data_IF_765918286966
#
_entry.id   IF_765918286966
#
_cell.length_a   1.000
_cell.length_b   1.000
_cell.length_c   1.000
_cell.angle_alpha   90.00
_cell.angle_beta   90.00
_cell.angle_gamma   90.00
#
_symmetry.space_group_name_H-M   'P 1'
#
loop_
_entity.id
_entity.type
_entity.pdbx_description
1 polymer ?
#
# COMPACT_ATOMS: atom_id res chain seq x y z
N UNK A 1 -12.35 -60.73 8.64
CA UNK A 1 -12.36 -59.79 7.13
C UNK A 1 -12.71 -57.91 8.22
N UNK A 2 -11.48 -57.57 8.04
CA UNK A 2 -11.43 -56.38 8.80
C UNK A 2 -11.78 -55.04 7.36
N UNK A 3 -13.17 -54.62 7.33
CA UNK A 3 -13.03 -53.69 6.34
C UNK A 3 -12.43 -52.35 7.47
N UNK A 4 -11.48 -51.71 6.45
CA UNK A 4 -10.29 -50.80 6.99
C UNK A 4 -11.97 -49.31 6.32
N UNK A 5 -11.92 -48.42 6.90
CA UNK A 5 -13.07 -47.59 6.56
C UNK A 5 -11.75 -46.40 6.94
N UNK A 6 -11.25 -46.08 5.06
CA UNK A 6 -10.62 -44.97 4.89
C UNK A 6 -11.46 -43.62 4.80
N UNK A 7 -11.62 -42.45 5.47
CA UNK A 7 -12.62 -41.45 5.72
C UNK A 7 -11.32 -40.63 4.97
N UNK A 8 -11.63 -40.19 3.72
CA UNK A 8 -11.16 -39.09 3.03
C UNK A 8 -11.50 -37.73 3.40
N UNK A 9 -10.10 -37.32 3.99
CA UNK A 9 -10.80 -35.59 4.64
C UNK A 9 -10.37 -34.76 3.16
N UNK A 10 -12.26 -34.36 2.85
CA UNK A 10 -11.50 -33.20 2.15
C UNK A 10 -11.44 -31.99 2.78
N UNK A 11 -10.19 -31.56 2.34
CA UNK A 11 -10.12 -30.06 2.53
C UNK A 11 -10.45 -28.83 1.63
N UNK A 12 -11.81 -28.74 2.09
CA UNK A 12 -12.69 -27.94 1.38
C UNK A 12 -11.38 -26.45 1.22
N UNK A 13 -10.30 -26.21 0.52
CA UNK A 13 -9.69 -24.57 0.80
C UNK A 13 -11.07 -24.14 0.22
N UNK A 14 -11.57 -23.56 1.21
CA UNK A 14 -12.59 -22.00 0.94
C UNK A 14 -11.74 -21.20 0.29
N UNK A 15 -12.27 -21.00 -1.06
CA UNK A 15 -11.63 -19.66 -2.14
C UNK A 15 -12.58 -18.68 -1.18
N UNK A 16 -11.73 -17.87 -0.82
CA UNK A 16 -12.05 -16.45 0.17
C UNK A 16 -12.38 -15.53 -1.15
N UNK A 17 -13.60 -15.27 -1.60
CA UNK A 17 -13.41 -14.45 -2.68
C UNK A 17 -13.18 -13.11 -1.60
N UNK A 18 -12.84 -12.19 -2.37
CA UNK A 18 -12.99 -10.50 -1.89
C UNK A 18 -14.33 -10.60 -2.04
N UNK A 19 -15.17 -10.46 -0.75
CA UNK A 19 -16.54 -9.80 -0.91
C UNK A 19 -16.41 -8.33 -0.40
N UNK A 20 -16.66 -7.71 -1.50
CA UNK A 20 -16.90 -5.91 -0.91
C UNK A 20 -18.58 -6.21 -0.33
N UNK A 21 -18.72 -5.56 0.81
CA UNK A 21 -20.09 -5.52 1.83
C UNK A 21 -21.13 -5.04 0.93
N UNK A 22 -22.49 -6.08 0.82
CA UNK A 22 -23.11 -5.43 0.42
C UNK A 22 -23.55 -3.69 0.24
N UNK A 23 -23.88 -3.23 -0.61
CA UNK A 23 -24.51 -1.88 -0.73
C UNK A 23 -23.22 -1.03 -0.66
N UNK A 24 -21.87 -1.23 -0.14
CA UNK A 24 -20.99 -0.62 -0.36
C UNK A 24 -21.01 0.65 -0.72
N UNK A 25 -20.87 0.22 -2.22
CA UNK A 25 -20.94 1.30 -3.02
C UNK A 25 -21.87 1.58 -4.26
N UNK A 26 -23.48 1.53 -3.35
CA UNK A 26 -24.18 1.84 -3.59
C UNK A 26 -24.19 3.30 -4.35
N UNK A 27 -25.16 3.58 -5.38
CA UNK A 27 -25.05 4.49 -6.07
C UNK A 27 -23.83 5.37 -7.02
N UNK A 28 -22.51 4.35 -6.82
CA UNK A 28 -21.73 5.14 -7.50
C UNK A 28 -22.01 4.62 -9.26
N UNK A 29 -22.77 3.70 -9.85
CA UNK A 29 -22.34 3.45 -11.17
C UNK A 29 -22.88 4.41 -12.33
N UNK A 30 -23.22 5.57 -11.67
CA UNK A 30 -23.73 6.70 -12.46
C UNK A 30 -22.57 7.61 -12.33
N UNK A 31 -21.88 8.10 -11.60
CA UNK A 31 -20.82 9.15 -11.06
C UNK A 31 -19.54 8.63 -12.11
N UNK A 32 -19.60 10.14 -12.30
CA UNK A 32 -18.35 9.79 -13.25
C UNK A 32 -16.89 11.29 -12.77
N UNK A 33 -16.22 11.62 -12.81
CA UNK A 33 -14.93 12.45 -12.39
C UNK A 33 -14.86 12.78 -11.12
N UNK A 34 -15.34 14.24 -10.57
CA UNK A 34 -15.28 14.99 -9.12
C UNK A 34 -16.38 14.47 -8.53
N UNK A 35 -17.26 14.22 -9.25
CA UNK A 35 -18.78 13.99 -8.32
C UNK A 35 -18.78 12.51 -8.08
N UNK A 36 -17.89 11.42 -8.81
CA UNK A 36 -17.51 10.17 -7.99
C UNK A 36 -16.35 10.58 -7.25
N UNK A 37 -15.29 10.87 -7.21
CA UNK A 37 -14.28 10.81 -6.34
C UNK A 37 -15.07 11.73 -5.03
N UNK A 38 -15.91 12.54 -5.03
CA UNK A 38 -17.06 13.16 -3.54
C UNK A 38 -17.27 12.00 -3.32
N UNK A 39 -18.16 11.07 -3.59
CA UNK A 39 -18.99 10.10 -3.25
C UNK A 39 -17.86 9.24 -3.13
N UNK A 40 -16.71 8.67 -3.18
CA UNK A 40 -16.01 7.72 -3.21
C UNK A 40 -15.34 8.48 -1.88
N UNK A 41 -14.98 9.45 -1.72
CA UNK A 41 -14.67 10.10 -0.36
C UNK A 41 -15.60 10.05 0.57
N UNK A 42 -16.66 10.33 0.29
CA UNK A 42 -17.37 10.09 1.52
C UNK A 42 -17.83 8.55 2.27
N UNK A 43 -17.43 7.94 1.70
CA UNK A 43 -17.41 6.13 1.71
C UNK A 43 -16.80 5.89 3.07
N UNK A 44 -15.08 6.64 2.01
CA UNK A 44 -13.95 5.93 3.06
C UNK A 44 -13.11 7.01 4.06
N UNK A 45 -13.83 8.33 4.28
CA UNK A 45 -13.26 9.24 5.07
C UNK A 45 -13.18 8.53 6.02
N UNK A 46 -14.34 8.18 6.83
CA UNK A 46 -14.29 7.42 8.46
C UNK A 46 -14.12 6.60 8.51
N UNK A 47 -12.83 5.99 9.36
CA UNK A 47 -12.27 4.84 9.41
C UNK A 47 -11.62 5.03 10.56
N UNK A 48 -10.97 3.65 11.12
CA UNK A 48 -10.54 3.16 12.21
C UNK A 48 -9.08 3.53 12.66
N UNK A 49 -8.63 4.79 13.20
CA UNK A 49 -7.20 5.41 12.63
C UNK A 49 -6.23 4.69 13.90
N UNK A 50 -5.26 3.81 13.32
CA UNK A 50 -4.19 2.97 14.45
C UNK A 50 -3.00 4.03 14.77
N UNK A 51 -2.45 4.22 15.97
CA UNK A 51 -1.36 4.36 16.59
C UNK A 51 0.20 3.61 15.64
N UNK A 52 1.48 4.93 15.33
CA UNK A 52 2.19 4.51 14.26
C UNK A 52 2.99 3.69 14.79
N UNK A 53 3.28 3.48 16.40
CA UNK A 53 3.78 2.84 17.16
C UNK A 53 3.22 2.57 18.69
N UNK A 54 2.58 1.59 18.97
CA UNK A 54 2.13 1.55 20.90
C UNK A 54 2.41 -0.18 21.20
N UNK A 55 1.88 0.17 22.28
CA UNK A 55 1.81 -1.19 23.41
C UNK A 55 0.43 -2.13 22.99
N UNK A 56 -0.63 -1.75 22.17
CA UNK A 56 -1.91 -2.17 22.07
C UNK A 56 -1.68 -1.99 20.19
N UNK A 57 -2.63 -2.61 19.67
CA UNK A 57 -3.07 -3.11 17.78
C UNK A 57 -1.84 -1.64 17.36
N UNK A 58 -1.24 -1.72 16.73
CA UNK A 58 -0.75 -0.55 15.55
C UNK A 58 -0.34 -0.65 14.31
N UNK A 59 0.56 0.37 13.37
CA UNK A 59 0.49 -0.23 12.15
C UNK A 59 1.39 -1.28 12.18
N UNK A 60 2.49 -1.64 13.00
CA UNK A 60 3.33 -3.01 12.94
C UNK A 60 2.40 -4.32 12.72
N UNK A 61 1.81 -3.89 13.79
CA UNK A 61 0.66 -5.67 13.60
C UNK A 61 -0.37 -5.46 12.67
N UNK A 62 -1.19 -4.37 12.07
CA UNK A 62 -1.36 -4.48 10.76
C UNK A 62 -0.65 -5.03 9.97
N UNK A 63 0.61 -4.25 9.70
CA UNK A 63 1.32 -5.40 8.87
C UNK A 63 1.89 -6.70 8.65
N UNK A 64 2.11 -6.93 9.64
CA UNK A 64 2.21 -8.64 9.96
C UNK A 64 0.99 -9.16 9.38
N UNK A 65 0.20 -8.64 9.78
CA UNK A 65 -1.37 -9.39 8.78
C UNK A 65 -1.78 -9.30 7.54
N UNK A 66 -1.55 -7.75 6.87
CA UNK A 66 -2.10 -7.46 5.53
C UNK A 66 -0.29 -7.75 4.60
N UNK A 67 0.86 -8.25 5.31
CA UNK A 67 1.44 -8.88 3.96
C UNK A 67 2.24 -9.94 4.43
N UNK A 68 1.52 -11.17 4.99
CA UNK A 68 2.00 -11.57 5.58
C UNK A 68 2.74 -13.09 4.99
N UNK A 69 3.83 -13.25 4.74
CA UNK A 69 4.06 -14.82 3.60
C UNK A 69 3.28 -15.90 3.01
N UNK A 70 2.16 -16.12 2.38
CA UNK A 70 1.46 -17.27 2.23
C UNK A 70 1.97 -18.25 2.20
N UNK A 71 3.18 -19.29 2.36
CA UNK A 71 4.27 -19.67 2.45
C UNK A 71 4.66 -19.99 3.90
N UNK A 72 5.24 -18.75 4.27
CA UNK A 72 5.65 -18.69 6.00
C UNK A 72 5.16 -17.90 6.60
N UNK A 73 3.73 -18.01 7.86
CA UNK A 73 3.08 -17.16 8.09
C UNK A 73 3.75 -16.49 9.76
N UNK A 74 5.59 -17.16 9.85
CA UNK A 74 6.26 -16.24 10.75
C UNK A 74 6.58 -15.05 9.81
N UNK A 75 6.33 -14.54 8.56
CA UNK A 75 7.51 -13.80 7.72
C UNK A 75 6.51 -13.07 7.35
N UNK A 76 6.77 -11.69 6.78
CA UNK A 76 6.33 -10.91 5.96
C UNK A 76 7.04 -10.65 4.99
N UNK A 77 6.60 -10.26 3.74
CA UNK A 77 7.48 -10.12 2.38
C UNK A 77 7.27 -8.28 2.40
N UNK A 78 8.40 -8.22 1.73
CA UNK A 78 8.83 -6.76 1.85
C UNK A 78 8.58 -6.31 0.46
N UNK A 79 7.91 -5.08 0.19
CA UNK A 79 6.94 -4.58 -1.06
C UNK A 79 7.92 -4.67 -2.07
N UNK A 80 9.14 -3.44 -2.11
CA UNK A 80 9.79 -3.10 -2.96
C UNK A 80 10.87 -4.45 -3.55
N UNK A 81 10.86 -5.27 -2.81
CA UNK A 81 11.85 -6.44 -3.33
C UNK A 81 11.15 -7.58 -3.44
N UNK A 82 9.84 -8.12 -2.84
CA UNK A 82 9.25 -9.28 -2.82
C UNK A 82 10.15 -10.55 -1.94
N UNK A 83 11.45 -10.05 -0.87
CA UNK A 83 12.00 -10.94 0.05
C UNK A 83 10.82 -11.00 0.77
N UNK A 84 11.49 -11.78 1.80
CA UNK A 84 10.95 -11.77 3.09
C UNK A 84 11.29 -12.35 4.39
N UNK A 85 10.79 -11.55 5.33
CA UNK A 85 11.97 -11.51 6.52
C UNK A 85 11.23 -11.52 7.90
N UNK A 86 11.50 -12.58 9.02
CA UNK A 86 11.01 -13.00 9.87
C UNK A 86 10.31 -11.30 10.65
N UNK A 87 8.37 -11.58 10.53
CA UNK A 87 7.74 -10.97 11.01
C UNK A 87 8.16 -9.75 12.63
N UNK A 88 8.70 -10.77 13.22
CA UNK A 88 9.08 -10.25 15.06
C UNK A 88 10.32 -9.43 14.60
N UNK A 89 11.25 -9.04 13.70
CA UNK A 89 12.11 -8.14 13.35
C UNK A 89 11.65 -6.62 13.22
N UNK A 90 10.53 -6.36 13.49
CA UNK A 90 10.39 -4.76 13.14
C UNK A 90 11.51 -3.94 13.44
N UNK A 91 11.89 -3.16 12.60
CA UNK A 91 13.02 -2.19 12.96
C UNK A 91 14.27 -2.73 13.35
N UNK A 92 14.48 -3.43 14.21
CA UNK A 92 15.38 -3.97 15.31
C UNK A 92 16.81 -3.20 14.57
N UNK A 93 16.39 -2.38 15.10
CA UNK A 93 17.96 -1.28 15.32
C UNK A 93 18.42 -1.24 13.34
N UNK A 94 18.02 -1.22 11.90
CA UNK A 94 17.70 -1.38 11.21
C UNK A 94 17.83 -2.46 10.61
N UNK A 95 18.17 -3.73 11.23
CA UNK A 95 18.44 -4.71 10.77
C UNK A 95 17.21 -6.41 10.77
N UNK A 96 16.31 -5.22 10.90
CA UNK A 96 14.57 -6.09 10.51
C UNK A 96 14.36 -5.20 9.41
N UNK A 97 12.91 -4.88 9.35
CA UNK A 97 11.94 -4.32 8.28
C UNK A 97 11.19 -2.87 8.88
N UNK A 98 11.09 -2.12 8.13
CA UNK A 98 10.72 -0.40 7.67
C UNK A 98 9.26 -0.70 7.34
N UNK A 99 8.20 0.71 8.43
CA UNK A 99 7.12 0.68 7.43
C UNK A 99 7.58 1.47 6.63
N UNK A 100 7.20 1.43 4.97
CA UNK A 100 7.44 2.45 3.95
C UNK A 100 6.27 2.91 3.92
N UNK A 101 6.09 4.60 3.65
CA UNK A 101 5.10 5.22 3.05
C UNK A 101 5.05 5.27 1.72
N UNK A 102 4.20 4.87 0.99
CA UNK A 102 3.57 4.35 -0.50
C UNK A 102 3.57 6.24 -0.90
N UNK A 103 2.82 6.39 -0.24
CA UNK A 103 2.96 8.48 -0.75
C UNK A 103 3.95 8.91 0.37
N UNK A 104 4.87 9.38 0.26
CA UNK A 104 5.70 9.72 0.64
C UNK A 104 5.27 11.04 2.19
N UNK A 105 5.34 10.66 3.09
CA UNK A 105 5.13 11.87 4.15
C UNK A 105 5.63 13.40 4.42
N UNK A 106 6.82 13.13 3.74
CA UNK A 106 7.07 14.60 3.46
C UNK A 106 6.48 15.44 2.35
N UNK A 107 5.69 14.66 1.40
CA UNK A 107 4.79 15.72 0.67
C UNK A 107 3.60 15.77 1.06
N UNK A 108 3.37 16.62 2.18
CA UNK A 108 2.14 17.09 2.61
C UNK A 108 2.33 17.41 4.22
N UNK A 109 3.79 16.81 4.51
CA UNK A 109 4.36 17.17 5.86
C UNK A 109 3.41 15.99 6.94
N UNK A 110 2.64 14.60 6.58
CA UNK A 110 2.01 14.72 7.60
C UNK A 110 2.29 14.06 9.21
N UNK A 111 3.93 13.30 8.42
CA UNK A 111 4.53 12.58 9.65
C UNK A 111 3.97 11.14 10.07
N UNK A 112 4.38 10.94 10.96
CA UNK A 112 3.37 9.55 11.76
C UNK A 112 2.58 9.96 12.31
N UNK A 113 1.50 10.67 12.41
CA UNK A 113 0.85 11.01 13.11
C UNK A 113 -0.71 9.69 12.51
N UNK A 114 -2.03 10.25 13.55
CA UNK A 114 -2.86 9.11 12.88
C UNK A 114 -3.46 10.05 11.75
N UNK A 115 -4.28 9.50 11.09
CA UNK A 115 -4.94 9.32 9.79
C UNK A 115 -4.19 9.57 8.45
N UNK A 116 -3.28 10.54 7.52
CA UNK A 116 -2.30 9.84 6.70
C UNK A 116 -1.26 9.27 6.78
N UNK A 117 -0.88 9.38 8.09
CA UNK A 117 0.72 9.14 8.63
C UNK A 117 0.75 7.47 8.77
N UNK A 118 -0.31 7.29 9.07
CA UNK A 118 -0.74 5.68 9.82
C UNK A 118 -1.78 5.04 8.66
N UNK A 119 -2.34 5.58 7.78
CA UNK A 119 -3.20 4.63 6.86
C UNK A 119 -2.22 3.54 6.53
N UNK A 120 -3.34 2.45 6.69
CA UNK A 120 -2.75 0.97 6.22
C UNK A 120 -2.39 1.07 5.00
N UNK A 121 -3.97 1.28 4.35
CA UNK A 121 -3.71 1.48 2.63
C UNK A 121 -2.37 1.85 2.14
N UNK A 122 -1.81 2.75 2.22
CA UNK A 122 -0.79 3.12 1.69
C UNK A 122 1.08 2.50 2.80
N UNK A 123 0.48 2.21 3.54
CA UNK A 123 1.71 1.82 4.29
C UNK A 123 2.16 0.25 4.36
N UNK A 124 3.25 -0.03 3.46
CA UNK A 124 3.66 -1.47 3.71
C UNK A 124 5.25 -2.12 4.38
N UNK A 125 5.62 -3.05 4.41
CA UNK A 125 6.92 -3.63 4.77
C UNK A 125 7.55 -3.23 3.47
N UNK A 126 8.97 -2.71 4.14
CA UNK A 126 10.04 -2.46 3.35
C UNK A 126 11.55 -3.17 3.75
N UNK A 127 12.33 -2.77 3.18
CA UNK A 127 13.93 -3.22 3.59
C UNK A 127 14.17 -1.98 3.97
N UNK A 128 14.75 -1.86 4.76
CA UNK A 128 15.16 -0.08 5.89
C UNK A 128 16.35 0.81 4.67
N UNK A 129 16.98 -0.47 4.03
CA UNK A 129 18.05 0.46 2.71
C UNK A 129 17.31 0.75 1.61
N UNK A 130 16.62 0.04 1.45
CA UNK A 130 15.78 -0.15 -0.22
C UNK A 130 14.68 1.36 0.41
N UNK A 131 14.17 1.63 1.51
CA UNK A 131 13.33 2.36 2.18
C UNK A 131 13.59 3.87 1.51
N UNK A 132 15.52 3.70 2.74
CA UNK A 132 15.95 4.46 2.47
C UNK A 132 16.19 5.69 1.07
N UNK A 133 16.62 4.45 0.47
CA UNK A 133 16.84 4.71 -1.36
C UNK A 133 15.65 5.18 -1.82
N UNK A 134 14.89 4.86 -1.35
CA UNK A 134 13.44 5.21 -2.06
C UNK A 134 12.91 6.58 -1.62
N UNK A 135 13.30 7.01 -0.32
CA UNK A 135 13.04 7.88 0.29
C UNK A 135 12.14 8.96 -0.32
N UNK A 136 11.63 10.03 -0.59
CA UNK A 136 10.44 11.43 -1.07
C UNK A 136 10.84 11.01 -2.59
N UNK A 137 11.47 10.53 -3.21
CA UNK A 137 11.22 10.23 -5.03
C UNK A 137 9.81 9.87 -5.33
N UNK A 138 9.53 10.50 -6.60
CA UNK A 138 8.44 10.84 -7.39
C UNK A 138 8.21 8.95 -7.85
N UNK A 139 7.12 8.57 -8.21
CA UNK A 139 7.05 7.85 -8.70
C UNK A 139 6.56 7.90 -10.60
N UNK A 140 7.88 7.57 -11.27
CA UNK A 140 7.94 7.04 -12.85
C UNK A 140 8.90 6.65 -13.29
N UNK A 141 8.91 6.07 -14.59
CA UNK A 141 9.39 5.40 -15.48
C UNK A 141 10.92 5.77 -15.25
N UNK A 142 12.28 4.77 -14.99
CA UNK A 142 13.30 5.11 -15.46
C UNK A 142 14.15 4.17 -15.66
N UNK A 143 15.16 3.92 -16.13
CA UNK A 143 16.18 2.90 -16.31
C UNK A 143 17.08 2.57 -15.48
N UNK A 144 17.97 3.22 -14.54
CA UNK A 144 18.69 2.32 -13.76
C UNK A 144 18.68 1.87 -12.74
N UNK A 145 18.95 0.05 -12.96
CA UNK A 145 18.16 -0.62 -11.91
C UNK A 145 19.47 -0.16 -10.31
N UNK A 146 18.18 -0.28 -9.54
CA UNK A 146 18.84 -0.52 -8.27
C UNK A 146 19.04 -1.93 -7.77
N UNK A 147 20.16 -1.78 -6.79
CA UNK A 147 20.78 -3.11 -6.59
C UNK A 147 20.91 -2.60 -4.87
N UNK A 148 21.03 -3.73 -4.21
CA UNK A 148 20.91 -3.13 -2.54
C UNK A 148 21.97 -4.32 -2.02
N UNK A 149 23.03 -3.52 -1.60
CA UNK A 149 24.15 -4.73 -0.67
C UNK A 149 24.36 -6.21 -2.13
N UNK A 150 24.68 -5.48 -3.53
CA UNK A 150 24.98 -6.28 -4.15
C UNK A 150 23.32 -7.52 -5.03
N UNK A 151 22.64 -7.11 -4.45
CA UNK A 151 21.06 -8.00 -4.65
C UNK A 151 20.32 -7.09 -5.76
N UNK A 152 19.74 -8.11 -6.32
CA UNK A 152 18.31 -6.73 -7.59
C UNK A 152 17.76 -7.04 -6.57
N UNK A 153 17.03 -5.79 -6.54
CA UNK A 153 16.01 -5.59 -6.25
C UNK A 153 14.17 -5.40 -7.52
N UNK A 154 14.86 -5.70 -8.32
CA UNK A 154 13.54 -5.40 -10.00
C UNK A 154 13.19 -4.12 -9.66
N UNK A 155 13.80 -3.24 -8.74
CA UNK A 155 13.59 -1.34 -9.05
C UNK A 155 14.25 -1.00 -9.64
N UNK A 156 13.59 0.59 -10.02
CA UNK A 156 15.23 1.32 -10.73
C UNK A 156 14.95 2.66 -10.24
N UNK A 157 15.88 3.67 -10.33
CA UNK A 157 15.78 4.99 -9.96
C UNK A 157 16.65 5.94 -11.13
N UNK A 158 16.39 7.22 -10.67
CA UNK A 158 16.88 8.43 -11.15
C UNK A 158 17.22 9.30 -10.26
N UNK A 159 18.48 9.47 -9.99
CA UNK A 159 19.24 10.77 -9.57
C UNK A 159 19.08 12.26 -10.18
N UNK A 160 18.77 12.10 -11.06
CA UNK A 160 18.49 13.62 -12.09
C UNK A 160 17.12 14.39 -12.14
N UNK A 161 16.49 13.04 -12.20
CA UNK A 161 14.65 13.14 -12.07
C UNK A 161 14.00 13.16 -10.61
N UNK A 162 15.32 12.59 -9.86
CA UNK A 162 14.65 12.21 -8.34
C UNK A 162 13.28 11.24 -8.22
N UNK A 163 13.14 10.47 -9.33
CA UNK A 163 12.40 9.51 -9.47
C UNK A 163 12.85 7.98 -8.93
N UNK A 164 11.75 7.35 -9.00
CA UNK A 164 11.69 5.91 -8.25
C UNK A 164 10.57 4.76 -8.91
N UNK A 165 11.22 3.68 -9.67
CA UNK A 165 10.07 3.13 -10.45
C UNK A 165 10.07 1.89 -9.59
N UNK A 166 9.09 1.25 -9.29
CA UNK A 166 8.94 -0.42 -8.76
C UNK A 166 8.95 -1.64 -9.38
N UNK A 167 10.04 -2.58 -9.13
CA UNK A 167 9.42 -3.48 -9.64
C UNK A 167 7.98 -4.20 -10.19
N UNK A 168 8.04 -4.51 -11.31
CA UNK A 168 6.83 -5.31 -12.49
C UNK A 168 5.49 -5.41 -11.45
N UNK A 169 5.55 -6.33 -10.78
CA UNK A 169 4.78 -7.13 -10.07
C UNK A 169 4.14 -6.16 -9.11
N UNK A 170 4.55 -4.88 -8.94
CA UNK A 170 3.68 -3.91 -7.83
C UNK A 170 3.17 -2.62 -8.36
N UNK A 171 3.64 -2.15 -9.61
CA UNK A 171 3.21 -1.24 -10.28
C UNK A 171 1.84 -0.55 -10.07
N UNK A 172 0.84 -1.50 -10.04
CA UNK A 172 -0.32 -1.42 -9.85
C UNK A 172 -0.79 -0.92 -8.24
N UNK A 173 -0.27 -1.56 -7.56
CA UNK A 173 -0.47 -1.74 -6.39
C UNK A 173 0.46 -0.39 -5.52
N UNK A 174 1.04 -0.14 -6.54
CA UNK A 174 1.59 1.70 -5.99
C UNK A 174 0.55 2.86 -6.07
N UNK A 175 -0.36 2.81 -7.80
CA UNK A 175 -0.74 3.36 -8.63
C UNK A 175 -2.19 3.35 -7.74
N UNK A 176 -2.78 2.52 -7.51
CA UNK A 176 -3.72 2.39 -6.23
C UNK A 176 -4.14 2.58 -4.83
N UNK A 177 -2.57 2.80 -4.68
CA UNK A 177 -2.37 3.66 -3.11
C UNK A 177 -2.44 4.76 -2.96
N UNK A 178 -1.73 5.20 -4.09
CA UNK A 178 -1.16 6.44 -4.64
C UNK A 178 -3.00 7.62 -4.61
N UNK A 179 -3.98 6.69 -5.73
CA UNK A 179 -5.27 6.96 -5.68
C UNK A 179 -5.91 7.24 -4.54
N UNK A 180 -5.83 5.92 -3.54
CA UNK A 180 -6.86 5.44 -2.85
C UNK A 180 -6.28 6.79 -1.76
N UNK A 181 -4.94 7.41 -1.44
CA UNK A 181 -4.72 8.76 -0.68
C UNK A 181 -5.28 9.70 -1.14
N UNK A 182 -5.06 10.19 -2.90
CA UNK A 182 -5.26 11.30 -2.65
C UNK A 182 -7.21 11.46 -3.40
N UNK A 183 -7.55 10.29 -2.76
CA UNK A 183 -9.60 10.77 -2.45
C UNK A 183 -9.81 10.39 -1.36
N UNK A 184 -9.00 9.72 -0.66
CA UNK A 184 -9.05 9.87 0.94
C UNK A 184 -8.82 11.22 1.87
N UNK A 185 -7.67 11.86 1.69
CA UNK A 185 -7.38 12.95 1.70
C UNK A 185 -7.51 14.31 1.52
N UNK A 186 -8.68 15.14 1.57
CA UNK A 186 -8.89 16.20 0.72
C UNK A 186 -9.19 17.39 1.32
N UNK A 187 -8.16 17.56 2.45
CA UNK A 187 -7.96 18.53 3.18
C UNK A 187 -9.11 19.19 4.18
N UNK A 188 -9.84 18.07 4.78
CA UNK A 188 -10.87 18.29 5.74
C UNK A 188 -10.49 18.26 6.91
N UNK A 189 -11.60 18.53 8.31
CA UNK A 189 -11.04 18.20 9.27
C UNK A 189 -9.20 18.72 9.89
N UNK A 190 -8.66 19.38 9.25
CA UNK A 190 -7.12 19.32 9.39
C UNK A 190 -5.97 18.43 9.16
N UNK A 191 -6.41 17.39 8.32
CA UNK A 191 -6.18 16.39 7.30
C UNK A 191 -5.22 17.17 6.19
N UNK A 192 -4.46 16.33 5.68
CA UNK A 192 -3.73 17.10 4.19
C UNK A 192 -4.24 17.11 2.73
N UNK A 193 -4.43 18.37 2.07
CA UNK A 193 -4.97 18.09 0.81
C UNK A 193 -4.07 17.89 -0.48
N UNK A 194 -4.54 16.25 -0.27
CA UNK A 194 -3.28 15.50 -1.12
C UNK A 194 -3.78 15.30 -2.75
N UNK A 195 -3.15 15.85 -3.39
CA UNK A 195 -3.87 15.72 -4.74
C UNK A 195 -2.78 15.21 -5.94
N UNK A 196 -3.04 14.79 -6.81
CA UNK A 196 -1.95 14.18 -7.94
C UNK A 196 -1.66 15.33 -9.03
N UNK A 197 -0.59 15.38 -9.61
CA UNK A 197 -0.10 16.20 -10.55
C UNK A 197 0.55 15.05 -11.66
N UNK A 198 0.56 15.58 -12.90
CA UNK A 198 1.55 14.93 -14.57
C UNK A 198 2.59 15.78 -14.67
N UNK A 199 3.15 16.25 -13.79
CA UNK A 199 4.41 16.69 -14.06
C UNK A 199 5.47 16.20 -12.74
N UNK A 200 6.80 16.29 -12.99
CA UNK A 200 7.63 16.49 -12.00
C UNK A 200 8.16 17.89 -11.48
N UNK A 201 8.24 17.80 -9.92
CA UNK A 201 8.57 19.32 -9.31
C UNK A 201 9.80 19.43 -9.51
N UNK A 202 9.91 20.62 -9.57
CA UNK A 202 11.60 20.88 -9.50
C UNK A 202 12.77 21.42 -8.40
N UNK A 203 11.72 21.36 -6.95
CA UNK A 203 11.94 21.07 -5.94
C UNK A 203 11.91 19.58 -5.52
N UNK A 204 12.49 18.51 -5.18
CA UNK A 204 12.39 17.22 -4.91
C UNK A 204 12.37 17.72 -3.32
N UNK A 205 12.25 18.36 -2.55
CA UNK A 205 11.95 18.61 -1.21
C UNK A 205 10.64 19.47 -0.51
N UNK A 206 9.87 19.71 -1.58
CA UNK A 206 8.92 20.26 -1.47
C UNK A 206 7.66 19.57 -0.22
N UNK A 207 7.22 20.37 0.88
CA UNK A 207 6.02 20.14 1.81
C UNK A 207 5.26 20.20 1.08
N UNK A 208 4.68 20.38 -0.43
CA UNK A 208 3.15 20.80 -0.59
C UNK A 208 3.27 19.40 -0.72
N UNK A 209 1.26 19.19 -0.50
CA UNK A 209 1.13 18.40 -0.46
C UNK A 209 0.70 17.32 -1.99
N UNK A 210 1.46 17.04 -2.70
CA UNK A 210 1.18 16.62 -3.73
C UNK A 210 1.70 15.35 -4.19
N UNK A 211 1.66 14.43 -5.14
CA UNK A 211 2.51 13.00 -5.38
C UNK A 211 2.60 13.11 -7.44
N UNK A 212 3.32 13.04 -7.74
CA UNK A 212 3.40 12.45 -9.33
C UNK A 212 4.22 10.97 -9.76
N UNK A 213 4.16 10.83 -10.69
CA UNK A 213 3.52 11.13 -12.21
C UNK A 213 2.23 10.58 -12.45
N UNK A 214 0.90 11.12 -12.61
CA UNK A 214 -0.37 10.96 -12.73
C UNK A 214 -0.66 9.73 -14.18
N UNK A 215 -0.16 10.45 -15.30
CA UNK A 215 0.02 9.85 -16.48
C UNK A 215 0.85 8.09 -16.07
N UNK A 216 1.89 8.45 -15.52
CA UNK A 216 2.77 6.98 -14.77
C UNK A 216 1.83 6.58 -14.16
N UNK A 217 1.08 6.52 -13.47
CA UNK A 217 0.57 5.77 -12.25
C UNK A 217 -0.60 5.00 -13.17
N UNK A 218 -1.43 6.02 -13.60
CA UNK A 218 -2.67 5.32 -15.10
C UNK A 218 -1.94 3.80 -15.59
N UNK A 219 -0.88 4.47 -16.24
CA UNK A 219 0.16 3.22 -17.38
C UNK A 219 0.11 2.08 -16.07
N UNK A 220 0.68 2.54 -14.95
CA UNK A 220 0.93 1.34 -14.53
C UNK A 220 -0.80 0.56 -13.52
N UNK A 221 -1.45 1.12 -13.21
CA UNK A 221 -2.47 0.96 -13.02
C UNK A 221 -3.07 -0.20 -14.06
N UNK A 222 -3.16 -0.13 -15.51
CA UNK A 222 -3.80 -0.89 -16.44
C UNK A 222 -2.72 -2.39 -16.43
N UNK A 223 -0.91 -2.01 -16.45
CA UNK A 223 0.02 -2.85 -16.66
C UNK A 223 -0.30 -4.23 -15.84
N UNK A 224 -0.10 -3.62 -14.50
CA UNK A 224 -0.41 -4.55 -13.62
C UNK A 224 -1.90 -4.48 -12.70
N UNK A 225 -2.36 -5.43 -13.30
CA UNK A 225 -3.70 -5.84 -12.48
C UNK A 225 -3.77 -6.12 -11.26
N UNK A 226 -5.18 -5.60 -10.02
CA UNK A 226 -5.46 -6.37 -9.00
C UNK A 226 -5.44 -7.48 -9.04
N UNK A 227 -4.75 -7.96 -8.11
CA UNK A 227 -4.49 -9.21 -7.57
C UNK A 227 -5.17 -10.28 -6.49
N UNK A 228 -5.22 -11.30 -6.36
CA UNK A 228 -5.75 -11.69 -5.50
C UNK A 228 -4.98 -11.35 -4.15
N UNK A 229 -3.60 -10.86 -4.04
CA UNK A 229 -3.12 -10.43 -2.76
C UNK A 229 -3.78 -8.83 -2.03
N UNK A 230 -3.87 -8.02 -3.37
CA UNK A 230 -4.38 -7.02 -2.95
C UNK A 230 -5.84 -6.83 -2.69
N UNK A 231 -6.50 -7.76 -3.66
CA UNK A 231 -7.91 -8.04 -2.38
C UNK A 231 -7.72 -8.75 -1.06
N UNK A 232 -7.18 -10.12 -1.11
CA UNK A 232 -6.88 -10.19 -0.11
C UNK A 232 -6.69 -9.00 1.17
N UNK A 233 -5.60 -8.38 1.00
CA UNK A 233 -4.84 -7.24 1.82
C UNK A 233 -6.18 -5.95 2.14
N UNK A 234 -7.28 -5.60 0.94
CA UNK A 234 -7.82 -4.69 1.05
C UNK A 234 -9.45 -5.52 2.29
N UNK A 235 -9.86 -6.58 2.15
CA UNK A 235 -10.39 -6.88 3.29
C UNK A 235 -9.92 -6.95 4.47
N UNK A 236 -8.44 -8.06 4.32
CA UNK A 236 -8.28 -7.76 6.22
C UNK A 236 -8.05 -5.95 6.86
N UNK A 237 -7.87 -5.26 5.95
CA UNK A 237 -7.63 -3.71 6.58
C UNK A 237 -9.26 -3.49 6.93
N UNK A 238 -10.46 -3.63 6.01
CA UNK A 238 -11.41 -3.91 6.31
C UNK A 238 -12.42 -4.09 7.21
N UNK A 239 -12.22 -5.59 7.34
CA UNK A 239 -12.79 -6.11 8.42
C UNK A 239 -12.10 -6.49 9.69
N UNK A 240 -10.91 -6.21 10.06
CA UNK A 240 -10.19 -6.60 10.87
C UNK A 240 -9.46 -5.44 11.47
N UNK A 241 -9.66 -4.53 10.82
CA UNK A 241 -8.73 -2.87 11.35
C UNK A 241 -9.53 -1.63 11.08
N UNK A 242 -9.26 -1.24 9.87
CA UNK A 242 -10.04 0.12 9.77
C UNK A 242 -11.09 0.55 9.25
N UNK A 243 -12.11 -0.73 8.81
CA UNK A 243 -13.49 -0.18 8.10
C UNK A 243 -13.74 0.51 7.28
N UNK A 244 -12.41 0.86 6.37
CA UNK A 244 -12.89 1.33 4.65
C UNK A 244 -11.93 0.59 4.12
N UNK A 245 -12.49 0.76 2.64
CA UNK A 245 -11.66 -0.19 1.67
C UNK A 245 -10.78 0.88 0.61
N UNK A 246 -10.08 0.46 0.24
CA UNK A 246 -9.29 1.30 -1.12
C UNK A 246 -10.14 0.95 -2.25
N UNK A 247 -11.46 1.75 -2.81
CA UNK A 247 -11.90 1.67 -3.84
C UNK A 247 -11.44 1.25 -5.23
N UNK A 248 -10.35 0.80 -5.68
CA UNK A 248 -9.35 0.93 -6.76
C UNK A 248 -8.66 -0.20 -6.82
N UNK A 249 -9.16 -1.25 -5.97
CA UNK A 249 -9.03 -2.56 -5.63
C UNK A 249 -10.26 -3.67 -5.37
#
# INVERSE_FOLDING_TARGET
>A
MRILLVSVLHMISSLFYSQIPNGYYNGMDTLEGNPLKVALHDIINEHTEFPYTSTSTDVWDILKQTDKDPNDSTKVILFYTGWTVDAAQEWNSGNGWSREHIWSKSHGDFGSKKGAGTDAHHLRPADPSVNSAKNNRWFDTCSVPYVDNGNYTGCFTSSTNWVWQPRDEVKGDVARMVFYMATRYEGTNGEPDLELIDYLPADNNTSDPVYAKLSTLIQWHYEDSVDDWERQRNDIIYYDFQNNRNPFI
#
